data_IF_777355754333
#
_entry.id   IF_777355754333
#
_cell.length_a   1.000
_cell.length_b   1.000
_cell.length_c   1.000
_cell.angle_alpha   90.00
_cell.angle_beta   90.00
_cell.angle_gamma   90.00
#
_symmetry.space_group_name_H-M   'P 1'
#
loop_
_entity.id
_entity.type
_entity.pdbx_description
1 polymer ?
#
# COMPACT_ATOMS: atom_id res chain seq x y z
N UNK A 1 -2.46 12.41 -11.87
CA UNK A 1 -3.84 12.89 -12.22
C UNK A 1 -4.68 13.74 -11.04
N UNK A 2 -5.33 14.96 -11.40
CA UNK A 2 -5.60 15.62 -10.89
C UNK A 2 -7.06 15.67 -10.93
N UNK A 3 -7.88 15.33 -9.91
CA UNK A 3 -9.57 14.94 -9.82
C UNK A 3 -10.02 15.81 -9.20
N UNK A 4 -11.27 16.74 -9.45
CA UNK A 4 -12.13 17.75 -8.75
C UNK A 4 -13.18 16.45 -8.29
N UNK A 5 -13.59 16.60 -6.75
CA UNK A 5 -14.42 16.35 -6.08
C UNK A 5 -15.14 16.86 -5.30
N UNK A 6 -16.41 17.00 -5.72
CA UNK A 6 -17.03 17.97 -4.88
C UNK A 6 -18.19 16.94 -3.77
N UNK A 7 -17.83 17.16 -2.50
CA UNK A 7 -18.82 16.55 -1.08
C UNK A 7 -19.69 17.32 -1.08
N UNK A 8 -20.53 16.72 -0.66
CA UNK A 8 -21.93 17.87 0.51
C UNK A 8 -22.05 17.05 1.82
N UNK A 9 -23.10 17.50 2.76
CA UNK A 9 -23.09 17.06 3.82
C UNK A 9 -22.25 16.55 4.74
N UNK A 10 -22.65 14.83 5.00
CA UNK A 10 -21.97 14.24 6.44
C UNK A 10 -20.18 14.28 6.04
N UNK A 11 -20.45 13.94 4.51
CA UNK A 11 -18.49 13.85 3.92
C UNK A 11 -17.57 14.76 4.37
N UNK A 12 -18.14 15.80 3.87
CA UNK A 12 -17.95 17.01 4.06
C UNK A 12 -17.51 17.21 5.32
N UNK A 13 -18.55 17.85 6.38
CA UNK A 13 -18.16 17.58 7.76
C UNK A 13 -17.10 16.54 8.40
N UNK A 14 -16.77 15.27 8.17
CA UNK A 14 -16.49 14.55 8.38
C UNK A 14 -14.84 14.79 8.03
N UNK A 15 -14.35 15.54 6.42
CA UNK A 15 -13.49 15.94 6.14
C UNK A 15 -12.43 17.41 6.85
N UNK A 16 -14.06 17.97 7.47
CA UNK A 16 -13.18 19.28 7.64
C UNK A 16 -13.46 19.18 9.33
N UNK A 17 -14.05 17.82 10.13
CA UNK A 17 -13.60 17.53 11.24
C UNK A 17 -11.81 16.64 11.51
N UNK A 18 -11.74 16.21 10.08
CA UNK A 18 -10.33 15.45 10.29
C UNK A 18 -9.23 16.46 10.40
N UNK A 19 -9.21 17.69 9.78
CA UNK A 19 -8.66 18.64 9.64
C UNK A 19 -8.46 19.44 10.64
N UNK A 20 -9.46 19.82 11.06
CA UNK A 20 -9.84 20.67 12.29
C UNK A 20 -8.92 19.92 13.76
N UNK A 21 -9.24 18.74 13.62
CA UNK A 21 -8.45 18.08 14.81
C UNK A 21 -7.01 17.77 14.45
N UNK A 22 -6.27 17.96 13.70
CA UNK A 22 -5.01 17.78 13.08
C UNK A 22 -5.35 16.46 12.76
N UNK A 23 -6.19 15.47 12.63
CA UNK A 23 -5.92 13.93 12.02
C UNK A 23 -4.96 14.18 10.14
N UNK A 24 -5.41 15.36 9.75
CA UNK A 24 -4.74 15.95 8.58
C UNK A 24 -4.83 17.08 8.32
N UNK A 25 -3.37 17.02 7.23
CA UNK A 25 -3.15 18.80 7.05
C UNK A 25 -4.07 19.21 5.94
N UNK A 26 -4.87 18.58 4.98
CA UNK A 26 -5.77 18.98 4.06
C UNK A 26 -6.88 17.81 3.69
N UNK A 27 -7.90 18.27 3.41
CA UNK A 27 -9.19 17.37 2.91
C UNK A 27 -8.57 16.13 1.62
N UNK A 28 -7.76 16.77 1.21
CA UNK A 28 -7.33 16.04 0.20
C UNK A 28 -7.01 14.46 0.87
N UNK A 29 -5.52 15.36 1.69
CA UNK A 29 -5.29 13.86 3.05
C UNK A 29 -6.13 13.02 3.75
N UNK A 30 -7.37 13.97 4.12
CA UNK A 30 -7.89 13.45 5.25
C UNK A 30 -8.51 12.35 4.50
N UNK A 31 -9.56 12.39 2.83
CA UNK A 31 -9.81 11.59 1.90
C UNK A 31 -8.93 10.59 1.79
N UNK A 32 -7.58 10.62 1.99
CA UNK A 32 -6.90 9.40 1.24
C UNK A 32 -6.87 8.98 2.27
N UNK A 33 -6.58 9.34 3.46
CA UNK A 33 -6.54 8.12 5.04
C UNK A 33 -7.85 7.57 5.17
N UNK A 34 -9.25 8.23 5.01
CA UNK A 34 -10.09 7.38 4.63
C UNK A 34 -10.25 6.47 3.98
N UNK A 35 -10.00 6.37 2.43
CA UNK A 35 -9.70 5.51 1.38
C UNK A 35 -8.57 4.58 1.97
N UNK A 36 -7.56 4.46 2.61
CA UNK A 36 -7.07 3.71 3.09
C UNK A 36 -7.33 2.76 4.12
N UNK A 37 -7.84 3.33 4.73
CA UNK A 37 -9.00 2.71 5.98
C UNK A 37 -9.62 1.92 5.85
N UNK A 38 -10.31 2.51 4.40
CA UNK A 38 -11.40 1.09 3.87
C UNK A 38 -10.91 -0.15 3.39
N UNK A 39 -9.90 0.17 3.01
CA UNK A 39 -8.88 -1.01 1.99
C UNK A 39 -8.79 -1.83 3.26
N UNK A 40 -7.77 -1.50 4.18
CA UNK A 40 -7.65 -1.59 5.87
C UNK A 40 -8.30 -3.18 6.16
N UNK A 41 -10.08 -2.26 6.33
CA UNK A 41 -11.03 -2.75 6.53
C UNK A 41 -11.60 -3.98 5.73
N UNK A 42 -11.60 -3.77 4.70
CA UNK A 42 -12.51 -4.52 3.47
C UNK A 42 -11.25 -5.34 2.45
N UNK A 43 -9.70 -5.45 2.79
CA UNK A 43 -9.08 -5.91 1.77
C UNK A 43 -9.44 -5.69 0.33
N UNK A 44 -9.82 -4.28 0.16
CA UNK A 44 -10.60 -4.38 -1.18
C UNK A 44 -9.44 -4.72 -2.52
N UNK A 45 -7.93 -4.46 -1.87
CA UNK A 45 -7.31 -4.56 -2.61
C UNK A 45 -6.14 -5.93 -2.72
N UNK A 46 -6.56 -6.86 -1.63
CA UNK A 46 -6.06 -8.01 -1.30
C UNK A 46 -5.84 -8.49 -2.12
N UNK A 47 -6.92 -9.50 -3.00
CA UNK A 47 -6.66 -10.39 -4.35
C UNK A 47 -5.82 -9.61 -5.62
N UNK A 48 -5.66 -8.43 -5.49
CA UNK A 48 -5.08 -7.52 -6.41
C UNK A 48 -3.31 -7.59 -6.25
N UNK A 49 -3.42 -7.34 -4.88
CA UNK A 49 -1.73 -7.60 -4.21
C UNK A 49 -1.44 -8.91 -3.85
N UNK A 50 -2.14 -10.25 -3.85
CA UNK A 50 -1.57 -11.62 -3.93
C UNK A 50 -1.41 -11.98 -5.40
N UNK A 51 -2.00 -11.57 -6.79
CA UNK A 51 -1.96 -11.46 -7.92
C UNK A 51 -0.71 -11.02 -8.44
N UNK A 52 -0.03 -9.41 -7.89
CA UNK A 52 1.08 -9.01 -7.95
C UNK A 52 2.39 -9.85 -7.05
N UNK A 53 1.93 -10.15 -5.86
CA UNK A 53 3.21 -10.80 -5.14
C UNK A 53 3.93 -12.00 -5.67
N UNK A 54 2.04 -12.89 -6.01
CA UNK A 54 2.80 -14.11 -6.95
C UNK A 54 3.70 -13.95 -8.66
N UNK A 55 3.12 -12.99 -9.07
CA UNK A 55 4.38 -12.53 -10.30
C UNK A 55 5.80 -11.77 -10.21
N UNK A 56 5.86 -11.35 -8.87
CA UNK A 56 7.18 -11.28 -8.40
C UNK A 56 8.05 -12.05 -8.16
N UNK A 57 7.63 -12.98 -7.23
CA UNK A 57 8.20 -14.19 -7.04
C UNK A 57 8.24 -14.67 -7.93
N UNK A 58 7.59 -15.58 -8.70
CA UNK A 58 7.11 -16.21 -10.43
C UNK A 58 8.73 -15.54 -11.07
N UNK A 59 8.98 -14.07 -11.15
CA UNK A 59 9.74 -13.78 -12.00
C UNK A 59 11.35 -13.84 -11.22
N UNK A 60 11.12 -13.55 -10.00
CA UNK A 60 12.75 -14.09 -8.90
C UNK A 60 12.92 -15.34 -9.24
N UNK A 61 11.98 -16.31 -9.28
CA UNK A 61 12.41 -17.64 -9.41
C UNK A 61 12.61 -18.31 -10.84
N UNK A 62 12.04 -17.75 -11.52
CA UNK A 62 12.60 -17.60 -13.13
C UNK A 62 14.36 -17.20 -13.17
N UNK A 63 14.50 -16.13 -12.28
CA UNK A 63 15.96 -15.73 -12.47
C UNK A 63 16.89 -16.72 -11.90
N UNK A 64 16.26 -17.50 -11.09
CA UNK A 64 16.70 -18.73 -10.19
C UNK A 64 17.17 -19.77 -10.92
N UNK A 65 15.96 -19.89 -11.90
CA UNK A 65 15.88 -21.08 -12.62
C UNK A 65 17.26 -20.94 -13.14
N UNK A 66 17.61 -19.55 -13.95
CA UNK A 66 17.85 -19.97 -15.02
C UNK A 66 19.51 -19.49 -14.21
N UNK A 67 19.93 -19.35 -12.96
CA UNK A 67 21.29 -19.04 -12.65
C UNK A 67 21.39 -17.84 -12.12
N UNK A 68 21.21 -16.58 -12.94
CA UNK A 68 21.31 -15.49 -12.44
C UNK A 68 21.19 -14.40 -11.49
N UNK A 69 20.79 -15.29 -9.95
CA UNK A 69 20.05 -14.78 -8.75
C UNK A 69 20.10 -16.17 -8.09
N UNK A 70 20.90 -16.49 -6.76
CA UNK A 70 20.73 -17.00 -5.84
C UNK A 70 20.61 -16.83 -4.42
N UNK A 71 19.49 -18.00 -4.09
CA UNK A 71 18.34 -17.47 -3.25
C UNK A 71 19.38 -17.62 -1.66
N UNK A 72 19.16 -17.25 -0.43
CA UNK A 72 20.27 -17.33 0.93
C UNK A 72 19.12 -17.62 1.60
N UNK A 73 19.68 -18.06 2.57
CA UNK A 73 18.96 -18.03 4.01
C UNK A 73 19.23 -17.18 4.84
N UNK A 74 18.73 -16.96 5.98
CA UNK A 74 18.51 -16.03 7.01
C UNK A 74 19.72 -15.56 7.51
N UNK A 75 20.03 -16.75 7.74
CA UNK A 75 21.73 -16.97 8.52
C UNK A 75 23.06 -16.52 7.57
N UNK A 76 22.68 -17.01 6.03
CA UNK A 76 23.78 -16.47 5.09
C UNK A 76 23.93 -15.28 4.77
N UNK A 77 22.61 -14.38 4.79
CA UNK A 77 22.52 -13.18 5.21
C UNK A 77 23.37 -12.72 5.70
N UNK A 78 22.82 -13.05 7.34
CA UNK A 78 23.67 -12.22 8.34
C UNK A 78 25.04 -12.27 8.70
N UNK A 79 25.51 -13.76 8.18
CA UNK A 79 26.72 -14.24 7.84
C UNK A 79 27.76 -12.98 7.19
N UNK A 80 26.93 -12.62 6.11
CA UNK A 80 27.88 -11.77 5.04
C UNK A 80 27.65 -10.34 5.37
N UNK A 81 26.68 -9.75 5.85
CA UNK A 81 26.27 -8.22 6.81
C UNK A 81 27.22 -7.56 7.73
N UNK A 82 28.06 -8.74 8.38
CA UNK A 82 29.19 -8.87 9.38
C UNK A 82 30.20 -9.02 8.46
#
# INVERSE_FOLDING_TARGET
MNVNVHFHGAVEKILDEAVRKGYASTKTEALRLGVFELNNRYQLLERTEDEEDIKCADAVMERVSNGKERLYSEAQVLAKLK
#
